data_IF_515437422941
#
_entry.id   IF_515437422941
#
_cell.length_a   1.000
_cell.length_b   1.000
_cell.length_c   1.000
_cell.angle_alpha   90.00
_cell.angle_beta   90.00
_cell.angle_gamma   90.00
#
_symmetry.space_group_name_H-M   'P 1'
#
loop_
_entity.id
_entity.type
_entity.pdbx_description
1 polymer ?
#
# COMPACT_ATOMS: atom_id res chain seq x y z
N UNK A 1 -0.83 -11.70 12.12
CA UNK A 1 -0.70 -10.37 11.43
C UNK A 1 -1.26 -9.65 12.26
N UNK A 2 -0.54 -8.44 12.61
CA UNK A 2 -0.91 -6.73 13.45
C UNK A 2 -1.13 -5.74 12.79
N UNK A 3 -1.72 -5.04 13.10
CA UNK A 3 -1.80 -3.44 12.09
C UNK A 3 -0.84 -2.56 12.57
N UNK A 4 0.20 -2.61 12.02
CA UNK A 4 0.71 -1.48 12.53
C UNK A 4 0.03 -0.28 12.65
N UNK A 5 -0.26 0.34 11.09
CA UNK A 5 -1.12 1.44 10.88
C UNK A 5 -2.25 1.27 9.51
N UNK A 6 -3.36 1.90 10.67
CA UNK A 6 -4.65 2.27 9.49
C UNK A 6 -4.67 3.58 9.22
N UNK A 7 -5.29 3.30 7.69
CA UNK A 7 -5.78 4.53 7.12
C UNK A 7 -5.10 5.63 7.18
N UNK A 8 -3.44 5.41 6.68
CA UNK A 8 -2.06 6.38 6.60
C UNK A 8 -2.66 7.06 5.30
N UNK A 9 -2.90 8.31 5.58
CA UNK A 9 -3.03 9.49 4.47
C UNK A 9 -1.83 9.98 3.73
N UNK A 10 -1.59 9.97 2.35
CA UNK A 10 0.03 10.30 1.28
C UNK A 10 -0.44 10.47 0.51
N UNK A 11 0.01 11.56 -0.11
CA UNK A 11 0.30 11.94 -1.56
C UNK A 11 1.13 11.43 -2.35
N UNK A 12 0.96 11.32 -3.63
CA UNK A 12 1.67 10.20 -4.75
C UNK A 12 1.44 11.23 -5.78
N UNK A 13 2.40 11.06 -6.93
CA UNK A 13 2.39 11.82 -8.27
C UNK A 13 1.77 10.67 -9.69
N UNK A 14 0.77 11.61 -9.84
CA UNK A 14 0.38 10.50 -11.14
C UNK A 14 1.00 10.23 -12.29
N UNK A 15 0.97 9.43 -13.36
CA UNK A 15 1.42 9.33 -14.38
C UNK A 15 0.99 10.61 -15.40
N UNK A 16 0.21 11.25 -15.24
CA UNK A 16 -0.18 12.55 -15.82
C UNK A 16 0.52 13.69 -14.83
N UNK A 17 0.80 13.36 -14.01
CA UNK A 17 1.86 14.51 -13.26
C UNK A 17 1.36 15.51 -12.51
N UNK A 18 -0.18 15.05 -11.99
CA UNK A 18 -0.98 15.63 -10.93
C UNK A 18 -0.70 15.26 -9.41
N UNK A 19 -0.98 15.61 -8.58
CA UNK A 19 -0.95 15.38 -7.21
C UNK A 19 -2.00 14.24 -7.03
N UNK A 20 -1.84 13.37 -6.30
CA UNK A 20 -3.07 12.52 -5.90
C UNK A 20 -3.11 11.64 -4.08
N UNK A 21 -4.02 11.46 -3.77
CA UNK A 21 -4.02 11.23 -2.58
C UNK A 21 -4.47 9.88 -2.27
N UNK A 22 -3.42 9.09 -1.71
CA UNK A 22 -4.08 7.44 -1.29
C UNK A 22 -4.24 7.30 0.13
N UNK A 23 -4.93 6.12 0.67
CA UNK A 23 -4.70 5.78 1.84
C UNK A 23 -3.67 4.25 2.22
N UNK A 24 -3.56 4.10 2.88
CA UNK A 24 -2.57 2.88 3.19
C UNK A 24 -3.17 2.23 5.04
N UNK A 25 -3.32 0.75 4.67
CA UNK A 25 -2.80 0.12 5.84
C UNK A 25 -1.61 -0.37 5.77
N UNK A 26 -0.87 -0.99 7.05
CA UNK A 26 -0.09 -1.76 7.46
C UNK A 26 -0.26 -2.69 8.39
N UNK A 27 0.35 -4.10 7.71
CA UNK A 27 0.24 -4.95 8.66
C UNK A 27 1.87 -6.00 9.06
N UNK A 28 2.01 -6.17 9.76
CA UNK A 28 3.32 -7.30 10.30
C UNK A 28 2.93 -8.19 10.73
N UNK A 29 3.63 -9.10 10.31
CA UNK A 29 3.81 -10.09 12.06
C UNK A 29 4.86 -10.26 13.01
N UNK A 30 4.91 -11.07 13.93
CA UNK A 30 5.38 -10.73 15.30
C UNK A 30 6.91 -10.72 15.51
N UNK A 31 7.21 -11.25 14.67
CA UNK A 31 8.79 -11.18 14.35
C UNK A 31 9.42 -9.52 13.32
N UNK A 32 8.58 -8.99 12.47
CA UNK A 32 8.83 -7.88 11.46
C UNK A 32 9.37 -8.73 10.71
N UNK A 33 9.07 -9.87 9.94
CA UNK A 33 9.56 -10.43 8.68
C UNK A 33 8.86 -10.34 7.99
N UNK A 34 7.81 -10.12 7.69
CA UNK A 34 6.64 -10.03 7.12
C UNK A 34 6.03 -8.67 7.06
N UNK A 35 5.59 -8.45 5.81
CA UNK A 35 4.84 -6.83 6.09
C UNK A 35 3.41 -7.42 5.22
N UNK A 36 2.65 -6.76 4.86
CA UNK A 36 1.56 -6.68 3.85
C UNK A 36 0.71 -5.30 4.50
N UNK A 37 1.46 -4.42 3.51
CA UNK A 37 0.73 -2.78 2.45
C UNK A 37 -0.37 -3.14 1.74
N UNK A 38 -0.91 -2.52 2.47
CA UNK A 38 -2.69 -2.50 1.72
C UNK A 38 -3.16 -1.06 1.18
N UNK A 39 -2.81 -0.71 -0.11
CA UNK A 39 -3.80 0.50 -0.67
C UNK A 39 -4.83 0.63 -1.32
N UNK A 40 -5.56 1.42 -0.81
CA UNK A 40 -6.98 2.09 -1.01
C UNK A 40 -7.17 3.02 -1.65
N UNK A 41 -8.23 3.09 -2.31
CA UNK A 41 -8.98 3.72 -3.26
C UNK A 41 -8.03 4.38 -4.98
N UNK A 42 -6.88 3.51 -4.61
CA UNK A 42 -5.77 3.26 -6.03
C UNK A 42 -5.71 2.34 -7.17
N UNK A 43 -5.68 3.24 -8.21
CA UNK A 43 -5.92 2.09 -9.10
C UNK A 43 -4.63 1.05 -9.61
N UNK A 44 -5.02 -0.34 -9.51
CA UNK A 44 -3.46 -0.84 -9.70
C UNK A 44 -2.96 -0.35 -10.58
N UNK A 45 -2.46 0.12 -11.63
CA UNK A 45 -1.94 0.85 -12.84
C UNK A 45 -0.73 1.79 -12.10
N UNK A 46 -1.60 2.95 -10.56
CA UNK A 46 -0.87 3.59 -10.38
C UNK A 46 -0.37 3.03 -8.70
N UNK A 47 -0.33 1.67 -7.91
CA UNK A 47 0.33 1.30 -7.27
C UNK A 47 1.82 1.52 -7.02
N UNK A 48 2.29 1.15 -8.27
CA UNK A 48 4.31 1.44 -7.99
C UNK A 48 4.06 2.77 -7.70
N UNK A 49 3.49 3.65 -8.05
CA UNK A 49 3.86 5.03 -8.19
C UNK A 49 3.50 5.23 -6.28
N UNK A 50 2.32 4.91 -6.06
CA UNK A 50 2.05 5.15 -4.83
C UNK A 50 2.87 4.12 -3.67
N UNK A 51 3.49 3.56 -4.08
CA UNK A 51 4.58 1.91 -3.07
C UNK A 51 6.03 2.72 -3.08
N UNK A 52 6.59 4.03 -3.98
CA UNK A 52 7.14 4.36 -4.39
C UNK A 52 7.23 5.88 -3.02
N UNK A 53 6.41 6.46 -3.65
CA UNK A 53 5.99 7.43 -1.90
C UNK A 53 6.53 7.21 -1.21
N UNK A 54 5.18 6.17 -1.05
CA UNK A 54 5.45 5.58 0.86
C UNK A 54 7.14 5.25 1.06
N UNK A 55 7.60 4.50 0.13
CA UNK A 55 9.13 3.57 0.40
C UNK A 55 10.11 5.57 0.49
N UNK A 56 9.64 6.25 -0.15
CA UNK A 56 10.42 7.61 -0.06
C UNK A 56 10.31 8.37 1.70
N UNK A 57 8.95 8.17 2.05
CA UNK A 57 8.17 9.04 2.94
C UNK A 57 7.69 8.41 4.28
N UNK A 58 7.50 7.08 4.36
CA UNK A 58 6.84 6.64 5.03
C UNK A 58 7.15 5.05 5.94
N UNK A 59 7.60 3.79 4.63
CA UNK A 59 7.93 2.83 5.04
C UNK A 59 9.49 2.46 5.86
N UNK A 60 10.13 3.35 5.86
CA UNK A 60 11.45 2.64 6.33
C UNK A 60 11.80 3.33 7.70
N UNK A 61 10.32 4.03 8.26
CA UNK A 61 10.48 4.51 9.35
C UNK A 61 9.47 3.20 10.14
N UNK A 62 8.87 2.22 9.85
CA UNK A 62 8.02 1.18 10.25
C UNK A 62 8.55 -0.40 10.03
N UNK A 63 9.20 -0.21 9.03
CA UNK A 63 9.22 -1.50 8.51
C UNK A 63 11.08 -1.46 8.43
N UNK A 64 11.85 -2.85 9.33
CA UNK A 64 13.28 -3.51 8.66
C UNK A 64 13.48 -3.44 7.26
N UNK A 65 14.85 -3.09 7.12
CA UNK A 65 15.23 -3.39 6.08
C UNK A 65 14.97 -4.88 5.02
N UNK A 66 15.60 -5.72 5.86
CA UNK A 66 14.94 -7.09 5.57
C UNK A 66 13.76 -8.03 5.87
N UNK A 67 12.64 -6.75 6.24
CA UNK A 67 11.06 -7.17 6.13
C UNK A 67 10.72 -7.36 4.42
N UNK A 68 10.01 -9.04 4.40
CA UNK A 68 9.26 -8.88 3.14
C UNK A 68 8.07 -8.60 3.21
N UNK A 69 8.25 -7.29 2.08
CA UNK A 69 6.75 -6.90 2.09
C UNK A 69 5.73 -7.17 0.56
N UNK A 70 4.34 -7.59 0.81
CA UNK A 70 3.49 -7.82 0.17
C UNK A 70 2.52 -6.30 -0.17
N UNK A 71 2.57 -6.10 -1.46
CA UNK A 71 1.53 -4.75 -1.74
C UNK A 71 0.07 -5.62 -2.06
N UNK A 72 -1.39 -5.25 -1.46
CA UNK A 72 -2.30 -5.06 -2.27
C UNK A 72 -2.64 -4.07 -2.42
N UNK A 73 -3.54 -3.68 -3.51
CA UNK A 73 -4.84 -3.23 -3.92
C UNK A 73 -5.87 -3.03 -3.91
N UNK A 74 -7.02 -2.26 -2.85
CA UNK A 74 -8.17 -2.65 -3.18
C UNK A 74 -8.74 -1.84 -3.63
N UNK A 75 -9.71 -2.52 -4.62
CA UNK A 75 -10.79 -1.63 -5.41
C UNK A 75 -11.87 -0.67 -4.60
N UNK A 76 -12.08 0.06 -4.67
CA UNK A 76 -13.29 0.72 -4.14
C UNK A 76 -14.08 -0.37 -4.62
N UNK A 77 -15.12 -0.34 -3.40
CA UNK A 77 -16.40 -1.25 -3.46
C UNK A 77 -17.69 -0.82 -4.11
N UNK A 78 -17.89 -1.64 -5.48
CA UNK A 78 -18.76 -1.07 -6.59
C UNK A 78 -20.41 -1.83 -5.33
N UNK A 79 -21.47 -0.41 -5.30
CA UNK A 79 -22.77 -0.98 -4.57
C UNK A 79 -22.64 -2.58 -4.48
N UNK A 80 -23.07 -2.96 -3.20
CA UNK A 80 -23.64 -4.76 -3.34
C UNK A 80 -22.43 -5.61 -3.42
N UNK A 81 -21.48 -5.14 -3.50
CA UNK A 81 -20.04 -5.94 -4.06
C UNK A 81 -18.89 -6.02 -3.01
N UNK A 82 -18.29 -7.10 -2.52
CA UNK A 82 -17.42 -7.44 -1.52
C UNK A 82 -16.07 -6.41 -2.00
N UNK A 83 -15.40 -5.66 -1.42
CA UNK A 83 -14.30 -4.97 -2.05
C UNK A 83 -13.04 -6.32 -2.50
N UNK A 84 -12.32 -6.15 -3.65
CA UNK A 84 -11.74 -7.07 -4.33
C UNK A 84 -10.06 -6.59 -4.08
N UNK A 85 -9.39 -7.26 -3.10
CA UNK A 85 -7.93 -6.97 -3.52
C UNK A 85 -7.32 -7.54 -4.53
N UNK A 86 -6.64 -6.98 -5.32
CA UNK A 86 -5.20 -7.54 -6.39
C UNK A 86 -4.13 -7.12 -5.46
N UNK A 87 -3.44 -8.65 -5.20
CA UNK A 87 -1.91 -8.65 -5.46
C UNK A 87 -0.97 -8.02 -6.18
N UNK A 88 -0.09 -6.75 -5.89
CA UNK A 88 0.34 -6.03 -6.93
C UNK A 88 1.86 -7.80 -7.41
N UNK A 89 2.07 -7.72 -8.81
CA UNK A 89 3.46 -8.71 -8.71
C UNK A 89 4.60 -7.64 -7.71
N UNK A 90 5.10 -8.62 -6.82
CA UNK A 90 6.10 -8.30 -6.10
C UNK A 90 7.34 -8.36 -7.29
N UNK A 91 7.83 -6.75 -7.38
CA UNK A 91 8.94 -6.65 -8.41
C UNK A 91 10.00 -7.80 -8.62
N UNK A 92 10.32 -8.59 -9.87
CA UNK A 92 11.30 -9.28 -9.61
C UNK A 92 12.95 -8.49 -9.82
#
# INVERSE_FOLDING_TARGET
MHLLRRNHQFEFRSPSGDDRHGAADLYSDAGATRAVLVLRGIPAAEAPRALASLNHSWLPYLLRPDTTLLVLTLRPPTDGEKARAVVLPLSA
#
